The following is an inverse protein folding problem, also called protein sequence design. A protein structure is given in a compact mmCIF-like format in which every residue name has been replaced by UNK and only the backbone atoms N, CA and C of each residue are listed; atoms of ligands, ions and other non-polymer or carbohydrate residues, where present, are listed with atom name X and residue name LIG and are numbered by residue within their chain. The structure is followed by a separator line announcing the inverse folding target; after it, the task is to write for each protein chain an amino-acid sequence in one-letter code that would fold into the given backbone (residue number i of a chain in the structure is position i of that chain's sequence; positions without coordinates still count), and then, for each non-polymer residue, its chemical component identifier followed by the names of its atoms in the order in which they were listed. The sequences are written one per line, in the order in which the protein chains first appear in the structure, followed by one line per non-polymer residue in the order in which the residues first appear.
data_IF_501979257808
#
_entry.id   IF_501979257808
#
_cell.length_a   1.000
_cell.length_b   1.000
_cell.length_c   1.000
_cell.angle_alpha   90.00
_cell.angle_beta   90.00
_cell.angle_gamma   90.00
#
_symmetry.space_group_name_H-M   'P 1'
#
loop_
_entity.id
_entity.type
_entity.pdbx_description
1 polymer ?
#
# COMPACT_ATOMS: atom_id res chain seq x y z
N UNK A 1 8.06 -47.22 8.85
CA UNK A 1 7.90 -46.01 8.77
C UNK A 1 7.80 -45.54 7.60
N UNK A 2 6.58 -44.82 7.65
CA UNK A 2 5.89 -43.95 6.94
C UNK A 2 6.01 -42.52 6.81
N UNK A 3 7.13 -41.96 5.89
CA UNK A 3 7.23 -40.51 5.89
C UNK A 3 5.81 -40.17 4.64
N UNK A 4 4.93 -39.63 5.19
CA UNK A 4 3.65 -38.90 4.78
C UNK A 4 4.67 -37.55 4.29
N UNK A 5 4.84 -37.23 3.01
CA UNK A 5 5.55 -36.00 2.50
C UNK A 5 3.87 -34.95 2.12
N UNK A 6 3.57 -33.82 2.58
CA UNK A 6 2.28 -33.25 2.41
C UNK A 6 2.91 -31.92 1.36
N UNK A 7 2.87 -32.54 -0.07
CA UNK A 7 2.41 -31.25 -0.85
C UNK A 7 1.20 -30.14 -1.16
N UNK A 8 1.53 -29.25 -0.14
CA UNK A 8 0.74 -28.53 -0.11
C UNK A 8 0.67 -27.66 -1.29
N UNK A 9 -0.40 -28.10 -2.55
CA UNK A 9 -0.77 -27.80 -3.87
C UNK A 9 -1.26 -26.61 -3.49
N UNK A 10 -0.88 -25.52 -4.23
CA UNK A 10 -1.47 -24.15 -3.99
C UNK A 10 -2.40 -24.01 -5.54
N UNK A 11 -3.30 -24.62 -5.15
CA UNK A 11 -4.59 -24.90 -6.02
C UNK A 11 -4.78 -23.20 -7.08
N UNK A 12 -3.98 -22.53 -7.85
CA UNK A 12 -4.50 -21.80 -8.35
C UNK A 12 -6.00 -22.01 -8.82
N UNK A 13 -6.69 -21.53 -8.71
CA UNK A 13 -7.86 -21.81 -9.76
C UNK A 13 -7.64 -20.31 -9.85
N UNK A 14 -8.29 -20.84 -11.77
CA UNK A 14 -7.41 -19.93 -12.80
C UNK A 14 -9.22 -19.38 -13.14
N UNK A 15 -9.05 -17.85 -12.18
CA UNK A 15 -10.13 -16.90 -12.60
C UNK A 15 -10.12 -16.44 -13.84
N UNK A 16 -11.32 -16.54 -14.36
CA UNK A 16 -11.36 -16.10 -16.06
C UNK A 16 -11.33 -14.94 -15.51
N UNK A 17 -10.07 -13.98 -16.60
CA UNK A 17 -9.70 -13.15 -16.83
C UNK A 17 -10.36 -12.04 -17.86
N UNK A 18 -11.11 -11.38 -16.99
CA UNK A 18 -11.62 -10.05 -18.74
C UNK A 18 -10.41 -9.09 -19.40
N UNK A 19 -10.39 -9.63 -20.24
CA UNK A 19 -9.27 -8.66 -21.28
C UNK A 19 -9.66 -7.97 -22.43
N UNK A 20 -8.91 -7.20 -22.60
CA UNK A 20 -9.49 -5.81 -24.03
C UNK A 20 -9.37 -4.83 -22.83
N UNK A 21 -9.45 -4.47 -22.11
CA UNK A 21 -9.25 -3.16 -21.44
C UNK A 21 -8.01 -2.40 -21.28
N UNK A 22 -8.09 -1.09 -22.36
CA UNK A 22 -6.48 -0.59 -22.62
C UNK A 22 -7.07 0.79 -21.93
N UNK A 23 -5.46 1.51 -21.45
CA UNK A 23 -5.63 3.07 -21.39
C UNK A 23 -4.88 3.21 -22.42
N UNK A 24 -5.16 3.89 -22.94
CA UNK A 24 -4.67 5.18 -24.36
C UNK A 24 -4.64 6.35 -23.58
N UNK A 25 -4.08 6.82 -24.40
CA UNK A 25 -3.69 8.45 -24.59
C UNK A 25 -5.50 9.02 -24.45
N UNK A 26 -6.21 8.35 -25.20
CA UNK A 26 -7.74 9.15 -25.12
C UNK A 26 -8.74 8.92 -24.36
N UNK A 27 -8.05 7.84 -23.35
CA UNK A 27 -8.72 7.24 -21.67
C UNK A 27 -8.53 5.71 -21.86
N UNK A 28 -9.95 5.38 -21.37
CA UNK A 28 -10.29 3.84 -21.18
C UNK A 28 -10.27 3.59 -22.59
N UNK A 29 -10.72 2.48 -22.88
CA UNK A 29 -11.10 1.43 -24.10
C UNK A 29 -11.10 0.25 -23.66
N UNK A 30 -12.42 -0.29 -23.85
CA UNK A 30 -12.76 -1.95 -23.56
C UNK A 30 -13.26 -2.67 -25.22
N UNK A 31 -12.39 -3.49 -25.12
CA UNK A 31 -12.51 -4.15 -26.43
C UNK A 31 -12.61 -3.37 -27.69
N UNK A 32 -11.66 -2.37 -27.79
CA UNK A 32 -11.01 -1.25 -29.11
C UNK A 32 -11.65 -0.03 -29.40
N UNK A 33 -13.50 -0.20 -28.10
CA UNK A 33 -14.22 0.89 -28.08
C UNK A 33 -13.67 1.58 -26.82
N UNK A 34 -13.74 2.88 -27.14
CA UNK A 34 -13.33 4.03 -25.93
C UNK A 34 -14.79 4.46 -25.17
N UNK A 35 -14.62 4.36 -23.85
CA UNK A 35 -15.32 5.08 -22.76
C UNK A 35 -15.61 6.36 -22.73
N UNK A 36 -16.95 6.64 -23.44
CA UNK A 36 -17.42 7.76 -23.51
C UNK A 36 -18.12 8.58 -22.57
N UNK A 37 -18.49 7.66 -21.55
CA UNK A 37 -19.82 7.88 -20.22
C UNK A 37 -19.55 7.41 -18.91
N UNK A 38 -20.21 8.01 -18.50
CA UNK A 38 -19.75 8.19 -16.69
C UNK A 38 -19.52 7.10 -16.32
N UNK A 39 -20.27 5.66 -16.66
CA UNK A 39 -19.65 4.37 -16.35
C UNK A 39 -20.11 3.48 -17.44
N UNK A 40 -19.13 2.54 -17.92
CA UNK A 40 -19.56 1.11 -18.73
C UNK A 40 -19.67 0.10 -17.29
N UNK A 41 -20.46 -0.61 -17.23
CA UNK A 41 -20.52 -1.51 -16.46
C UNK A 41 -20.79 -3.17 -17.73
N UNK A 42 -19.33 -3.53 -17.43
CA UNK A 42 -19.36 -4.99 -18.38
C UNK A 42 -19.08 -6.26 -17.36
N UNK A 43 -20.97 -6.90 -17.80
CA UNK A 43 -20.47 -8.09 -17.59
C UNK A 43 -20.27 -9.44 -18.70
N UNK A 44 -18.89 -10.11 -18.82
CA UNK A 44 -18.28 -10.77 -19.25
C UNK A 44 -19.41 -12.10 -18.97
N UNK A 45 -19.92 -13.20 -19.79
CA UNK A 45 -20.26 -14.31 -19.83
C UNK A 45 -19.40 -15.63 -19.00
N UNK A 46 -18.23 -14.96 -18.43
CA UNK A 46 -17.44 -15.74 -17.38
C UNK A 46 -17.77 -15.13 -16.22
N UNK A 47 -18.47 -14.22 -15.85
CA UNK A 47 -18.63 -13.91 -14.54
C UNK A 47 -17.44 -12.78 -14.07
N UNK A 48 -17.13 -12.03 -15.00
CA UNK A 48 -16.05 -11.09 -15.09
C UNK A 48 -17.46 -9.51 -14.69
N UNK A 49 -17.25 -8.63 -13.72
CA UNK A 49 -18.06 -7.21 -13.86
C UNK A 49 -16.79 -6.12 -13.39
N UNK A 50 -16.78 -5.22 -14.73
CA UNK A 50 -15.98 -4.21 -14.75
C UNK A 50 -16.93 -3.10 -14.83
N UNK A 51 -16.17 -1.82 -13.81
CA UNK A 51 -16.51 -0.77 -14.38
C UNK A 51 -15.84 0.34 -14.76
N UNK A 52 -15.86 0.92 -15.88
CA UNK A 52 -14.50 1.76 -17.03
C UNK A 52 -15.79 3.34 -16.68
N UNK A 53 -14.87 3.85 -16.90
CA UNK A 53 -15.15 5.84 -16.84
C UNK A 53 -14.00 5.73 -18.25
N UNK A 54 -13.74 7.15 -18.35
CA UNK A 54 -12.86 7.68 -19.62
C UNK A 54 -10.85 7.69 -18.51
N UNK A 55 -11.07 7.61 -17.29
CA UNK A 55 -9.95 7.69 -16.21
C UNK A 55 -9.92 6.34 -15.72
N UNK A 56 -10.48 6.01 -15.40
CA UNK A 56 -10.56 4.60 -14.07
C UNK A 56 -11.41 2.99 -14.46
N UNK A 57 -10.85 2.13 -13.81
CA UNK A 57 -11.23 0.87 -14.22
C UNK A 57 -10.87 0.81 -12.55
N UNK A 58 -12.57 -0.04 -12.43
CA UNK A 58 -12.47 -1.36 -11.35
C UNK A 58 -12.85 -2.68 -12.06
N UNK A 59 -12.62 -3.13 -10.80
CA UNK A 59 -12.48 -4.84 -11.00
C UNK A 59 -14.29 -5.17 -10.05
N UNK A 60 -14.91 -5.14 -10.43
CA UNK A 60 -16.53 -5.75 -9.31
C UNK A 60 -16.71 -7.15 -8.80
N UNK A 61 -16.15 -7.91 -10.12
CA UNK A 61 -15.76 -9.41 -9.95
C UNK A 61 -15.62 -10.36 -10.86
N UNK A 62 -14.55 -11.26 -10.23
CA UNK A 62 -12.96 -11.87 -11.91
C UNK A 62 -11.95 -10.81 -11.58
N UNK A 63 -10.73 -11.31 -12.31
CA UNK A 63 -9.69 -10.53 -12.48
C UNK A 63 -9.94 -10.18 -13.47
N UNK A 64 -9.02 -8.75 -13.79
CA UNK A 64 -9.46 -7.67 -14.96
C UNK A 64 -7.84 -7.69 -15.35
N UNK A 65 -7.21 -7.58 -16.51
CA UNK A 65 -6.48 -7.28 -17.19
C UNK A 65 -6.41 -5.98 -18.05
N UNK A 66 -5.32 -5.17 -17.72
CA UNK A 66 -5.72 -3.74 -17.73
C UNK A 66 -4.39 -3.71 -18.33
N UNK A 67 -4.58 -3.17 -19.97
CA UNK A 67 -2.87 -2.47 -20.80
C UNK A 67 -2.87 -1.14 -20.70
N UNK A 68 -1.69 -1.15 -20.23
CA UNK A 68 -1.08 -0.08 -20.60
C UNK A 68 -0.08 1.04 -21.58
N UNK A 69 0.14 2.15 -21.50
CA UNK A 69 1.01 2.19 -22.55
C UNK A 69 2.20 1.99 -22.80
N UNK A 70 3.27 1.18 -23.84
CA UNK A 70 4.13 0.52 -23.31
C UNK A 70 3.96 -1.32 -23.08
N UNK A 71 2.53 -1.53 -23.53
CA UNK A 71 2.96 -2.83 -23.17
C UNK A 71 3.02 -2.96 -22.06
N UNK A 72 2.74 -2.78 -20.62
CA UNK A 72 2.49 -3.03 -19.32
C UNK A 72 1.15 -3.85 -19.19
N UNK A 73 0.96 -4.55 -18.04
CA UNK A 73 -0.29 -5.17 -17.56
C UNK A 73 -0.71 -4.69 -16.49
N UNK A 74 -1.53 -4.40 -16.25
CA UNK A 74 -1.95 -4.68 -14.85
C UNK A 74 -2.93 -5.18 -14.39
N UNK A 75 -3.23 -6.82 -13.82
CA UNK A 75 -4.03 -7.44 -13.22
C UNK A 75 -4.64 -6.58 -12.05
N UNK A 76 -6.10 -6.57 -12.03
CA UNK A 76 -6.90 -5.91 -10.79
C UNK A 76 -7.97 -7.27 -10.44
N UNK A 77 -7.60 -7.49 -9.20
CA UNK A 77 -8.64 -8.24 -8.37
C UNK A 77 -10.00 -7.62 -8.15
N UNK A 78 -11.09 -8.51 -7.77
CA UNK A 78 -12.07 -8.10 -7.22
C UNK A 78 -12.06 -6.91 -6.21
N UNK A 79 -12.92 -5.72 -5.93
CA UNK A 79 -12.63 -4.34 -4.91
C UNK A 79 -11.66 -3.81 -5.36
N UNK A 80 -10.78 -3.90 -6.46
CA UNK A 80 -9.90 -2.95 -6.61
C UNK A 80 -9.62 -2.18 -7.74
N UNK A 81 -9.45 -0.79 -7.75
CA UNK A 81 -9.79 0.14 -8.63
C UNK A 81 -8.51 1.03 -8.97
N UNK A 82 -8.08 0.99 -10.32
CA UNK A 82 -7.08 1.58 -11.10
C UNK A 82 -7.77 2.78 -11.49
N UNK A 83 -6.96 3.96 -11.23
CA UNK A 83 -7.32 5.55 -11.52
C UNK A 83 -6.18 6.05 -12.52
N UNK A 84 -6.34 6.84 -13.63
CA UNK A 84 -5.25 7.72 -14.15
C UNK A 84 -5.00 8.71 -13.47
N UNK A 85 -3.46 9.17 -13.20
CA UNK A 85 -2.83 10.15 -12.62
C UNK A 85 -1.77 11.03 -13.19
N UNK A 86 -2.11 11.53 -14.24
CA UNK A 86 -0.96 11.96 -14.84
C UNK A 86 -0.26 10.69 -15.72
N UNK A 87 1.26 10.56 -15.37
CA UNK A 87 1.87 9.57 -16.06
C UNK A 87 2.10 9.08 -15.26
N UNK A 88 1.17 8.43 -13.55
CA UNK A 88 1.70 7.08 -13.20
C UNK A 88 -0.33 6.84 -13.32
N UNK A 89 -0.40 5.62 -12.39
CA UNK A 89 -1.91 5.35 -11.80
C UNK A 89 -1.81 5.14 -10.20
N UNK A 90 -2.58 5.26 -9.96
CA UNK A 90 -3.60 4.99 -8.78
C UNK A 90 -4.38 3.77 -8.41
N UNK A 91 -3.63 3.49 -7.66
CA UNK A 91 -4.23 1.75 -7.31
C UNK A 91 -4.91 1.82 -5.73
N UNK A 92 -6.36 1.44 -5.86
CA UNK A 92 -7.01 1.55 -4.74
C UNK A 92 -7.71 0.41 -3.93
N UNK A 93 -7.85 0.33 -2.87
CA UNK A 93 -8.76 -0.48 -2.27
C UNK A 93 -10.15 -0.14 -1.99
N UNK A 94 -11.53 -0.38 -2.09
CA UNK A 94 -12.43 0.23 -1.33
C UNK A 94 -11.83 -0.32 0.04
N UNK A 95 -12.90 0.92 0.84
CA UNK A 95 -12.22 1.45 2.26
C UNK A 95 -10.87 1.73 2.60
N UNK A 96 -10.43 1.32 3.76
CA UNK A 96 -9.43 1.57 4.67
C UNK A 96 -8.76 0.83 4.05
N UNK A 97 -8.73 -0.58 3.31
CA UNK A 97 -7.69 -1.85 2.80
C UNK A 97 -6.50 -1.34 2.42
N UNK A 98 -5.72 -2.62 2.44
CA UNK A 98 -4.80 -1.90 2.01
C UNK A 98 -4.48 -2.64 0.78
N UNK A 99 -3.20 -2.62 -0.64
CA UNK A 99 -3.38 -3.39 -1.42
C UNK A 99 -2.23 -4.38 -1.62
N UNK A 100 -2.00 -5.76 -1.88
CA UNK A 100 -1.12 -6.31 -1.96
C UNK A 100 -0.56 -6.15 -3.51
N UNK A 101 0.38 -5.94 -4.32
CA UNK A 101 1.27 -5.62 -5.66
C UNK A 101 1.92 -6.88 -5.80
N UNK A 102 1.65 -7.60 -6.70
CA UNK A 102 1.86 -9.30 -7.17
C UNK A 102 2.99 -8.46 -8.21
N UNK A 103 4.42 -9.13 -8.08
CA UNK A 103 5.17 -8.93 -9.34
C UNK A 103 6.15 -9.87 -9.86
N UNK A 104 6.88 -9.43 -10.04
CA UNK A 104 7.47 -11.13 -11.29
C UNK A 104 8.37 -11.84 -10.17
N UNK A 105 8.95 -11.25 -9.42
CA UNK A 105 9.75 -11.50 -7.79
C UNK A 105 9.50 -11.50 -6.52
N UNK A 106 8.17 -11.01 -6.57
CA UNK A 106 7.59 -11.37 -5.03
C UNK A 106 6.67 -10.34 -4.90
N UNK A 107 5.55 -10.21 -3.72
CA UNK A 107 4.67 -9.18 -3.69
C UNK A 107 5.25 -8.05 -2.25
N UNK A 108 4.16 -6.96 -2.59
CA UNK A 108 4.24 -5.55 -1.55
C UNK A 108 3.47 -5.55 -0.63
N UNK A 109 3.06 -4.97 0.49
CA UNK A 109 1.62 -4.30 0.96
C UNK A 109 1.93 -3.08 0.71
N UNK A 110 1.03 -2.63 0.30
CA UNK A 110 1.23 -1.17 0.44
C UNK A 110 -0.01 0.17 0.84
N UNK A 111 -0.50 1.29 1.73
CA UNK A 111 -1.37 1.77 1.75
C UNK A 111 -2.14 2.11 0.63
N UNK A 112 -3.30 1.89 0.80
CA UNK A 112 -4.48 2.61 -0.19
C UNK A 112 -4.85 3.91 0.38
N UNK A 113 -4.97 4.80 -1.05
CA UNK A 113 -4.59 4.49 -2.48
C UNK A 113 -3.03 4.23 -2.87
N UNK A 114 -2.20 3.61 -3.46
CA UNK A 114 -1.63 3.66 -3.64
C UNK A 114 -0.82 4.09 -4.92
N UNK A 115 0.46 5.06 -5.48
CA UNK A 115 0.56 5.73 -7.03
C UNK A 115 1.80 4.11 -7.64
N UNK A 116 1.35 4.14 -8.41
CA UNK A 116 2.50 3.30 -9.55
C UNK A 116 2.72 3.74 -10.65
N UNK A 117 3.92 3.79 -11.20
CA UNK A 117 4.68 4.40 -12.40
C UNK A 117 4.97 3.23 -13.40
N UNK A 118 4.93 3.06 -14.64
CA UNK A 118 5.35 2.11 -15.57
C UNK A 118 6.96 2.70 -15.97
N UNK A 119 7.91 2.06 -16.09
CA UNK A 119 9.31 2.69 -16.23
C UNK A 119 9.70 1.44 -17.40
N UNK A 120 10.56 1.28 -18.29
CA UNK A 120 11.07 0.21 -18.85
C UNK A 120 12.13 -0.80 -18.06
N UNK A 121 12.23 -0.86 -16.98
CA UNK A 121 12.47 -2.09 -15.99
C UNK A 121 11.36 -2.73 -15.32
N UNK A 122 10.00 -2.19 -15.25
CA UNK A 122 9.38 -3.01 -14.37
C UNK A 122 8.14 -1.19 -13.68
N UNK A 123 7.67 -1.32 -12.93
CA UNK A 123 7.01 -0.17 -11.72
C UNK A 123 7.70 0.13 -10.69
N UNK A 124 7.28 1.52 -10.71
CA UNK A 124 8.02 2.27 -9.52
C UNK A 124 6.72 2.86 -9.03
N UNK A 125 7.03 2.45 -7.33
CA UNK A 125 6.22 2.54 -5.76
C UNK A 125 6.45 4.54 -6.08
N UNK A 126 5.40 5.34 -5.36
CA UNK A 126 5.56 6.50 -5.02
C UNK A 126 6.88 6.89 -3.94
N UNK A 127 7.12 5.63 -3.46
CA UNK A 127 8.74 5.67 -2.21
C UNK A 127 9.73 5.34 -2.76
N UNK A 128 9.85 5.02 -4.02
CA UNK A 128 10.81 5.26 -4.75
C UNK A 128 11.09 3.22 -5.40
N UNK A 129 10.61 2.44 -4.11
CA UNK A 129 10.49 1.22 -4.48
C UNK A 129 10.43 0.61 -6.22
N UNK A 130 11.75 -0.17 -6.42
CA UNK A 130 11.02 -0.80 -7.70
C UNK A 130 10.80 -2.12 -7.88
N UNK A 131 9.81 -1.97 -8.26
CA UNK A 131 9.08 -3.45 -8.74
C UNK A 131 9.01 -4.41 -10.28
N UNK A 132 9.87 -5.73 -9.86
CA UNK A 132 10.32 -6.26 -11.27
C UNK A 132 9.14 -6.41 -12.25
N UNK A 133 9.58 -6.41 -13.55
CA UNK A 133 8.36 -7.29 -15.03
C UNK A 133 7.59 -6.50 -15.55
N UNK A 134 7.20 -7.03 -16.40
CA UNK A 134 6.04 -6.27 -17.19
C UNK A 134 4.59 -6.69 -17.07
N UNK A 135 4.36 -7.21 -15.98
CA UNK A 135 2.80 -7.76 -15.29
C UNK A 135 3.09 -6.85 -13.29
N UNK A 136 1.86 -6.24 -13.03
CA UNK A 136 1.24 -6.11 -11.62
C UNK A 136 -0.11 -6.81 -11.79
N UNK A 137 0.08 -7.33 -10.55
CA UNK A 137 -1.24 -7.77 -9.61
C UNK A 137 -1.37 -6.99 -8.58
N UNK A 138 -2.54 -6.39 -8.45
CA UNK A 138 -3.24 -5.57 -7.34
C UNK A 138 -4.30 -6.35 -6.88
N UNK A 139 -4.32 -6.76 -5.44
CA UNK A 139 -4.98 -7.89 -4.86
C UNK A 139 -5.44 -6.70 -3.46
N UNK A 140 -6.77 -6.96 -2.93
CA UNK A 140 -6.83 -6.79 -1.52
C UNK A 140 -5.96 -7.42 -0.65
N UNK A 141 -4.97 -6.72 0.15
CA UNK A 141 -4.19 -7.09 1.05
C UNK A 141 -5.04 -8.04 1.71
N UNK A 142 -4.78 -9.37 2.30
CA UNK A 142 -5.39 -10.16 3.18
C UNK A 142 -4.57 -10.20 4.35
N UNK A 143 -5.23 -10.60 5.82
CA UNK A 143 -4.89 -10.30 7.30
C UNK A 143 -3.13 -11.16 7.38
N UNK A 144 -3.56 -12.44 6.43
CA UNK A 144 -1.88 -12.74 6.40
C UNK A 144 -0.80 -12.62 5.86
N UNK A 145 -0.90 -11.88 4.91
CA UNK A 145 -0.03 -11.53 4.15
C UNK A 145 0.25 -10.25 4.54
N UNK A 146 -0.59 -9.34 5.55
CA UNK A 146 -0.27 -7.79 6.17
C UNK A 146 0.53 -8.44 7.54
N UNK A 147 0.53 -9.58 8.13
CA UNK A 147 1.46 -10.57 9.21
C UNK A 147 2.32 -10.87 8.65
N UNK A 148 2.87 -11.63 7.36
CA UNK A 148 3.53 -11.76 7.21
C UNK A 148 5.09 -10.36 7.15
N UNK A 149 4.40 -9.45 6.29
CA UNK A 149 5.31 -8.11 6.20
C UNK A 149 5.40 -7.55 7.99
N UNK A 150 4.63 -7.96 8.42
CA UNK A 150 4.86 -7.45 9.93
C UNK A 150 5.84 -8.42 10.96
N UNK A 151 5.94 -8.64 10.68
CA UNK A 151 6.79 -10.35 10.91
C UNK A 151 8.70 -10.22 10.41
N UNK A 152 8.15 -9.89 8.97
CA UNK A 152 9.58 -9.77 8.01
C UNK A 152 9.83 -7.85 8.94
N UNK A 153 8.81 -7.43 8.72
CA UNK A 153 9.85 -5.77 9.65
C UNK A 153 10.24 -5.65 10.69
N UNK A 154 9.69 -6.44 11.52
CA UNK A 154 10.01 -6.81 13.15
C UNK A 154 11.06 -7.56 13.31
N UNK A 155 11.67 -8.66 12.65
CA UNK A 155 13.00 -9.44 12.11
C UNK A 155 14.15 -8.65 12.01
N UNK A 156 13.88 -7.33 11.29
CA UNK A 156 15.17 -6.15 10.82
C UNK A 156 15.43 -5.58 12.02
N UNK A 157 14.78 -5.38 13.34
CA UNK A 157 14.88 -4.46 14.57
C UNK A 157 15.74 -5.88 15.80
N UNK A 158 17.01 -6.23 15.44
CA UNK A 158 17.99 -5.54 16.26
C UNK A 158 19.09 -6.63 15.89
N UNK A 159 20.42 -6.13 15.34
CA UNK A 159 21.54 -6.84 15.48
C UNK A 159 21.50 -7.67 16.74
N UNK A 160 21.19 -9.06 17.05
CA UNK A 160 21.89 -9.84 18.79
C UNK A 160 23.24 -9.61 18.46
N UNK A 161 23.89 -8.69 19.05
CA UNK A 161 25.75 -8.75 19.17
C UNK A 161 25.46 -9.60 20.42
N UNK A 162 25.98 -10.78 19.95
CA UNK A 162 26.24 -12.31 20.94
C UNK A 162 27.15 -11.41 21.79
N UNK A 163 26.81 -10.90 22.74
CA UNK A 163 27.81 -10.94 23.86
C UNK A 163 28.64 -11.45 24.30
N UNK A 164 29.04 -12.81 24.07
CA UNK A 164 30.00 -13.75 23.99
C UNK A 164 31.18 -13.85 23.34
N UNK A 165 30.97 -13.18 22.02
CA UNK A 165 32.35 -13.11 21.03
C UNK A 165 33.29 -12.14 21.72
N UNK A 166 33.21 -11.17 22.54
CA UNK A 166 34.11 -10.04 22.99
C UNK A 166 35.27 -10.71 24.00
N UNK A 167 36.43 -10.38 24.11
CA UNK A 167 37.25 -10.63 25.14
C UNK A 167 36.68 -9.99 26.60
N UNK A 168 37.34 -10.66 27.96
CA UNK A 168 36.59 -10.25 29.07
C UNK A 168 37.03 -8.27 29.08
N UNK A 169 38.46 -8.42 28.44
CA UNK A 169 38.93 -6.91 28.52
C UNK A 169 38.29 -5.75 27.69
N UNK A 170 37.46 -6.27 26.30
CA UNK A 170 36.55 -5.60 25.58
C UNK A 170 35.38 -5.54 26.28
N UNK A 171 34.74 -6.46 27.06
CA UNK A 171 33.36 -6.04 27.86
C UNK A 171 33.44 -5.43 28.41
N UNK A 172 34.55 -4.52 29.71
CA UNK A 172 34.96 -4.02 30.53
C UNK A 172 35.04 -2.62 29.86
N UNK A 173 35.45 -2.13 28.76
CA UNK A 173 36.18 -1.12 27.97
C UNK A 173 34.43 -0.84 27.53
N UNK A 174 33.44 -1.30 27.16
CA UNK A 174 32.07 -1.21 26.67
C UNK A 174 31.15 -0.94 27.45
N UNK A 175 31.57 -1.47 28.96
CA UNK A 175 30.67 -1.11 29.94
C UNK A 175 30.95 0.13 30.40
N UNK A 176 32.24 0.27 30.41
CA UNK A 176 32.57 1.89 30.79
C UNK A 176 32.04 3.06 29.82
N UNK A 177 32.00 2.66 28.23
CA UNK A 177 31.24 3.45 27.60
C UNK A 177 30.02 3.56 27.07
N UNK A 178 29.19 2.33 27.92
CA UNK A 178 27.58 2.61 28.45
C UNK A 178 27.38 3.23 29.09
N UNK A 179 28.56 3.02 30.32
CA UNK A 179 28.39 4.22 31.39
C UNK A 179 28.19 5.68 31.16
N UNK A 180 29.24 6.37 30.77
CA UNK A 180 29.16 7.73 30.50
C UNK A 180 28.65 8.35 29.33
N UNK A 181 27.77 6.96 28.42
CA UNK A 181 26.76 7.96 27.49
C UNK A 181 25.04 8.03 28.60
N UNK A 182 25.05 7.08 29.66
CA UNK A 182 23.94 7.23 30.47
C UNK A 182 23.84 9.07 31.24
N UNK A 183 25.12 9.43 31.23
CA UNK A 183 25.33 10.45 32.49
C UNK A 183 25.21 11.46 31.03
N UNK A 184 25.22 11.45 30.09
CA UNK A 184 24.81 12.76 29.31
C UNK A 184 23.27 12.78 29.20
N UNK A 185 22.73 11.62 28.76
CA UNK A 185 21.18 11.94 28.97
C UNK A 185 20.65 12.22 30.04
N UNK A 186 21.13 12.59 30.85
CA UNK A 186 20.32 12.66 32.17
C UNK A 186 20.41 14.44 32.14
N UNK A 187 21.62 14.62 31.38
CA UNK A 187 21.78 16.23 31.24
C UNK A 187 20.92 17.07 30.86
N UNK A 188 20.24 16.65 29.93
CA UNK A 188 19.26 16.93 28.79
C UNK A 188 17.65 17.07 29.20
N UNK A 189 17.61 16.10 30.03
CA UNK A 189 16.00 16.49 30.68
C UNK A 189 15.95 16.75 31.83
N UNK A 190 16.87 17.82 32.61
CA UNK A 190 16.60 18.58 33.54
C UNK A 190 16.18 20.00 33.18
N UNK A 191 16.27 20.57 31.93
CA UNK A 191 16.58 21.85 31.84
C UNK A 191 15.08 22.45 31.16
N UNK A 192 14.33 21.31 30.54
CA UNK A 192 13.22 21.75 30.03
C UNK A 192 11.91 21.73 31.56
N UNK A 193 12.04 21.30 32.38
CA UNK A 193 11.07 21.64 33.38
C UNK A 193 10.65 23.14 34.26
N UNK A 194 9.77 23.62 33.98
CA UNK A 194 8.89 24.17 34.36
C UNK A 194 8.47 25.57 33.55
N UNK A 195 7.67 26.22 34.08
CA UNK A 195 6.04 26.72 34.09
C UNK A 195 5.22 27.13 33.19
N UNK A 196 3.97 27.26 32.68
CA UNK A 196 3.06 28.34 32.17
C UNK A 196 2.11 28.23 31.87
N UNK A 197 1.33 27.73 33.04
CA UNK A 197 0.15 27.58 33.01
C UNK A 197 -0.61 28.72 33.85
N UNK A 198 -0.97 29.74 33.75
CA UNK A 198 -2.42 30.22 34.27
C UNK A 198 -2.60 31.69 33.78
N UNK A 199 -3.14 32.40 33.18
CA UNK A 199 -4.45 33.23 33.33
C UNK A 199 -5.59 32.94 32.39
N UNK A 200 -6.49 32.95 33.00
CA UNK A 200 -8.13 33.28 32.13
C UNK A 200 -8.09 34.39 31.64
N UNK A 201 -8.51 34.51 30.48
CA UNK A 201 -9.47 35.63 29.81
C UNK A 201 -11.18 35.33 29.57
N UNK A 202 -11.50 34.91 30.53
CA UNK A 202 -13.05 34.95 30.32
C UNK A 202 -14.20 36.04 29.87
N UNK A 203 -14.27 36.72 28.87
CA UNK A 203 -14.57 37.77 27.94
C UNK A 203 -15.16 38.03 27.17
N UNK A 204 -15.23 37.39 25.72
CA UNK A 204 -15.93 37.72 24.52
C UNK A 204 -16.72 36.93 23.72
N UNK A 205 -17.66 35.95 24.23
CA UNK A 205 -18.74 35.50 23.27
C UNK A 205 -19.70 36.45 24.38
N UNK A 206 -20.21 36.85 23.83
CA UNK A 206 -21.66 38.05 23.60
C UNK A 206 -21.80 38.36 22.43
N UNK A 207 -23.07 37.89 21.70
CA UNK A 207 -23.46 38.58 20.25
C UNK A 207 -23.42 37.98 19.39
N UNK A 208 -23.75 37.18 19.11
CA UNK A 208 -24.49 36.74 17.47
C UNK A 208 -26.52 36.94 17.86
N UNK A 209 -26.91 37.57 17.68
CA UNK A 209 -28.08 37.32 17.33
C UNK A 209 -28.52 36.13 16.81
N UNK A 210 -29.95 35.62 17.26
CA UNK A 210 -30.95 34.28 16.85
C UNK A 210 -31.49 34.98 15.94
N UNK A 211 -31.38 34.30 14.41
CA UNK A 211 -32.18 34.59 13.55
C UNK A 211 -33.89 33.27 13.54
N UNK A 212 -34.57 33.58 14.12
CA UNK A 212 -35.75 32.82 13.82
C UNK A 212 -36.31 32.81 11.98
N UNK A 213 -36.66 31.68 11.73
CA UNK A 213 -37.02 31.10 10.12
C UNK A 213 -38.48 31.81 10.59
N UNK A 214 -39.30 32.72 9.39
CA UNK A 214 -40.46 33.03 9.41
C UNK A 214 -40.54 32.75 7.57
N UNK A 215 -41.64 32.05 7.04
CA UNK A 215 -41.69 31.85 5.90
C UNK A 215 -41.80 30.35 5.55
#
# INVERSE_FOLDING_TARGET
MLKTLFASGALLAAAASVSGVDFTSAGVSVSGKPVTEATLQLREARGGTVLASKDKVESLAGVVEVTLGGGRTIELEPGVRLVRAGDAWEVSAHGSRRVELTYADGSVIVASPARVAATDGGWLLADGSRLAGMGLRAALATDLGVRRVAEKEAVVKEPVVDENLFSPEEQAERKKAKEADKLDTRRIVSDDLMPGAEAADEKALKRLPRVSPAG
#
